data_IF_656702064158
#
_entry.id   IF_656702064158
#
_cell.length_a   1.000
_cell.length_b   1.000
_cell.length_c   1.000
_cell.angle_alpha   90.00
_cell.angle_beta   90.00
_cell.angle_gamma   90.00
#
_symmetry.space_group_name_H-M   'P 1'
#
loop_
_entity.id
_entity.type
_entity.pdbx_description
1 polymer ?
#
# COMPACT_ATOMS: atom_id res chain seq x y z
N UNK A 1 -19.43 2.22 12.46
CA UNK A 1 -19.34 1.34 11.63
C UNK A 1 -20.63 1.83 10.74
N UNK A 2 -21.39 2.53 10.23
CA UNK A 2 -22.03 2.79 9.24
C UNK A 2 -21.34 4.19 8.23
N UNK A 3 -20.92 4.75 8.94
CA UNK A 3 -20.00 5.63 8.18
C UNK A 3 -18.94 5.09 7.72
N UNK A 4 -18.14 3.44 8.17
CA UNK A 4 -17.45 3.05 7.15
C UNK A 4 -17.93 2.39 5.84
N UNK A 5 -18.75 2.07 6.17
CA UNK A 5 -20.00 1.45 5.08
C UNK A 5 -20.61 2.54 4.28
N UNK A 6 -20.76 3.45 4.55
CA UNK A 6 -21.37 4.69 3.80
C UNK A 6 -20.08 5.18 2.94
N UNK A 7 -18.73 5.46 3.35
CA UNK A 7 -18.14 5.14 2.76
C UNK A 7 -17.54 4.61 1.63
N UNK A 8 -17.46 3.24 2.14
CA UNK A 8 -17.17 2.10 1.27
C UNK A 8 -18.27 1.89 -0.06
N UNK A 9 -19.65 2.04 0.64
CA UNK A 9 -20.91 2.27 -0.54
C UNK A 9 -20.84 3.18 -1.61
N UNK A 10 -20.45 4.51 -1.05
CA UNK A 10 -19.93 5.61 -1.93
C UNK A 10 -18.90 5.35 -2.96
N UNK A 11 -17.50 4.72 -2.49
CA UNK A 11 -16.64 4.35 -3.21
C UNK A 11 -17.09 3.23 -4.39
N UNK A 12 -17.80 2.47 -4.08
CA UNK A 12 -18.11 1.66 -5.50
C UNK A 12 -18.81 2.61 -6.40
N UNK A 13 -19.18 4.08 -6.14
CA UNK A 13 -19.47 4.25 -7.17
C UNK A 13 -18.81 6.03 -7.65
N UNK A 14 -17.81 5.92 -7.02
CA UNK A 14 -16.49 6.40 -7.83
C UNK A 14 -15.87 5.57 -9.32
N UNK A 15 -15.89 6.42 -10.36
CA UNK A 15 -16.03 6.41 -11.56
C UNK A 15 -15.02 5.32 -12.00
N UNK A 16 -15.30 3.92 -11.94
CA UNK A 16 -14.30 3.12 -12.92
C UNK A 16 -13.29 3.09 -13.85
N UNK A 17 -13.41 4.30 -14.17
CA UNK A 17 -11.79 4.74 -14.98
C UNK A 17 -10.65 5.04 -14.38
N UNK A 18 -11.09 5.34 -13.09
CA UNK A 18 -9.96 6.26 -11.90
C UNK A 18 -9.55 5.28 -10.50
N UNK A 19 -9.02 5.10 -9.68
CA UNK A 19 -8.48 4.96 -8.37
C UNK A 19 -9.87 4.55 -7.83
N UNK A 20 -10.31 3.14 -7.93
CA UNK A 20 -9.89 1.90 -7.32
C UNK A 20 -9.17 0.85 -8.24
N UNK A 21 -10.25 0.88 -9.65
CA UNK A 21 -10.04 -0.46 -10.73
C UNK A 21 -8.98 -0.72 -10.82
N UNK A 22 -7.75 0.14 -10.93
CA UNK A 22 -6.28 -0.91 -11.51
C UNK A 22 -5.70 -1.38 -10.00
N UNK A 23 -6.05 -1.24 -9.25
CA UNK A 23 -5.85 -1.87 -7.61
C UNK A 23 -6.69 -3.19 -7.69
N UNK A 24 -7.34 -3.48 -8.29
CA UNK A 24 -8.66 -4.05 -8.20
C UNK A 24 -7.83 -5.42 -8.97
N UNK A 25 -7.69 -5.14 -10.41
CA UNK A 25 -7.05 -6.12 -11.63
C UNK A 25 -5.71 -6.45 -11.15
N UNK A 26 -4.83 -5.25 -10.30
CA UNK A 26 -3.56 -6.18 -9.65
C UNK A 26 -3.60 -7.19 -8.71
N UNK A 27 -4.88 -6.84 -7.87
CA UNK A 27 -5.01 -7.49 -6.90
C UNK A 27 -5.42 -9.28 -7.06
N UNK A 28 -6.57 -9.11 -7.93
CA UNK A 28 -7.06 -10.15 -8.62
C UNK A 28 -6.51 -11.40 -9.04
N UNK A 29 -5.16 -10.83 -10.14
CA UNK A 29 -4.15 -11.44 -10.43
C UNK A 29 -2.87 -11.80 -9.42
N UNK A 30 -2.75 -11.05 -8.41
CA UNK A 30 -1.55 -11.35 -7.18
C UNK A 30 -2.36 -12.23 -6.51
N UNK A 31 -3.80 -12.63 -6.18
CA UNK A 31 -4.07 -13.45 -4.92
C UNK A 31 -3.85 -14.96 -5.97
N UNK A 32 -4.65 -14.95 -7.29
CA UNK A 32 -4.51 -16.33 -7.77
C UNK A 32 -3.12 -16.53 -7.84
N UNK A 33 -2.23 -15.70 -8.31
CA UNK A 33 -0.70 -16.44 -8.34
C UNK A 33 0.18 -16.76 -7.07
N UNK A 34 -0.44 -16.10 -5.76
CA UNK A 34 -0.14 -16.27 -4.64
C UNK A 34 -0.31 -17.83 -4.02
N UNK A 35 -2.10 -18.19 -4.25
CA UNK A 35 -2.23 -19.12 -3.89
C UNK A 35 -2.34 -20.38 -4.29
N UNK A 36 -1.14 -20.54 -5.60
CA UNK A 36 -0.79 -21.82 -5.97
C UNK A 36 0.73 -21.86 -5.44
N UNK A 37 1.46 -21.03 -4.17
CA UNK A 37 2.65 -21.20 -3.94
C UNK A 37 3.16 -21.09 -4.44
N UNK A 38 3.63 -19.93 -5.48
CA UNK A 38 4.56 -19.60 -6.16
C UNK A 38 4.04 -17.76 -5.49
N UNK A 39 5.20 -16.60 -5.45
CA UNK A 39 5.42 -14.98 -5.52
C UNK A 39 5.44 -14.59 -6.16
N UNK A 40 4.54 -13.34 -6.26
CA UNK A 40 4.97 -12.32 -6.95
C UNK A 40 5.82 -11.81 -8.07
N UNK A 41 6.85 -12.07 -7.55
CA UNK A 41 8.46 -11.48 -7.51
C UNK A 41 8.95 -12.41 -7.33
N UNK A 42 8.72 -13.60 -7.86
CA UNK A 42 9.60 -14.94 -8.18
C UNK A 42 10.00 -14.77 -9.39
N UNK A 43 11.17 -15.47 -9.98
CA UNK A 43 11.48 -15.32 -11.26
C UNK A 43 10.89 -15.51 -12.67
N UNK A 44 9.73 -16.27 -12.26
CA UNK A 44 8.50 -16.51 -13.42
C UNK A 44 7.51 -15.43 -13.91
N UNK A 45 7.40 -14.56 -12.41
CA UNK A 45 6.34 -13.40 -12.28
C UNK A 45 6.97 -11.92 -12.08
N UNK A 46 8.05 -12.15 -11.84
CA UNK A 46 8.81 -10.39 -11.75
C UNK A 46 8.58 -9.57 -12.43
N UNK A 47 8.28 -10.09 -14.20
CA UNK A 47 8.28 -9.60 -15.22
C UNK A 47 7.33 -8.89 -15.50
N UNK A 48 6.01 -9.98 -15.03
CA UNK A 48 4.68 -9.67 -15.25
C UNK A 48 4.09 -8.82 -14.10
N UNK A 49 4.82 -8.80 -12.73
CA UNK A 49 4.73 -7.58 -11.76
C UNK A 49 5.21 -6.33 -11.79
N UNK A 50 6.25 -6.44 -12.19
CA UNK A 50 7.12 -4.98 -13.06
C UNK A 50 6.02 -4.34 -13.64
N UNK A 51 5.53 -5.65 -14.74
CA UNK A 51 4.53 -4.65 -15.73
C UNK A 51 3.29 -3.85 -15.59
N UNK A 52 2.43 -4.63 -14.49
CA UNK A 52 1.29 -4.19 -14.16
C UNK A 52 1.13 -3.08 -12.80
N UNK A 53 2.51 -3.61 -12.15
CA UNK A 53 2.63 -2.35 -10.91
C UNK A 53 3.07 -1.04 -12.02
N UNK A 54 3.84 -0.68 -12.90
CA UNK A 54 4.41 0.20 -13.93
C UNK A 54 3.04 0.74 -14.15
N UNK A 55 2.14 0.24 -15.35
CA UNK A 55 0.78 0.73 -15.80
C UNK A 55 0.14 1.19 -14.37
N UNK A 56 0.24 0.95 -13.72
CA UNK A 56 -1.07 1.24 -12.94
C UNK A 56 -0.53 2.87 -11.32
N UNK A 57 1.14 2.73 -11.06
CA UNK A 57 1.67 3.46 -10.86
C UNK A 57 1.76 4.89 -11.96
N UNK A 58 1.84 4.61 -13.21
CA UNK A 58 1.62 6.01 -14.27
C UNK A 58 0.53 6.10 -14.02
N UNK A 59 -0.69 5.54 -14.10
CA UNK A 59 -1.84 6.01 -14.16
C UNK A 59 -2.41 6.64 -12.65
N UNK A 60 -2.23 6.51 -11.52
CA UNK A 60 -1.99 7.19 -10.37
C UNK A 60 -0.84 8.15 -9.91
N UNK A 61 0.38 8.47 -11.45
CA UNK A 61 0.95 9.57 -11.31
C UNK A 61 2.10 9.54 -10.26
N UNK A 62 2.61 8.04 -9.94
CA UNK A 62 3.27 8.08 -9.23
C UNK A 62 5.03 8.74 -9.26
N UNK A 63 4.86 8.83 -10.43
CA UNK A 63 6.52 9.09 -10.68
C UNK A 63 6.56 10.44 -10.88
N UNK A 64 5.16 11.39 -10.84
CA UNK A 64 5.52 12.88 -10.76
C UNK A 64 6.45 13.55 -9.49
N UNK A 65 7.41 14.65 -9.52
CA UNK A 65 7.26 15.20 -10.99
C UNK A 65 8.29 14.97 -12.24
N UNK A 66 9.12 13.94 -11.88
CA UNK A 66 9.37 13.13 -13.29
C UNK A 66 8.46 12.64 -13.86
N UNK A 67 9.41 11.94 -14.59
CA UNK A 67 8.76 10.95 -16.27
C UNK A 67 9.21 9.43 -15.67
N UNK A 68 8.10 8.43 -15.61
CA UNK A 68 8.10 7.46 -15.18
C UNK A 68 9.56 6.46 -16.07
N UNK A 69 10.17 6.85 -17.42
CA UNK A 69 11.20 6.17 -18.09
C UNK A 69 12.25 6.53 -17.00
N UNK A 70 12.14 7.52 -16.22
CA UNK A 70 13.72 8.05 -15.36
C UNK A 70 13.45 6.82 -14.38
N UNK A 71 12.70 6.37 -13.78
CA UNK A 71 12.40 5.96 -12.87
C UNK A 71 11.85 4.17 -13.00
N UNK A 72 11.51 3.72 -13.74
CA UNK A 72 11.08 2.43 -14.51
C UNK A 72 12.33 1.24 -14.09
N UNK A 73 13.85 1.61 -14.51
CA UNK A 73 14.61 1.11 -14.27
C UNK A 73 15.14 0.74 -12.77
N UNK A 74 14.69 1.88 -12.12
CA UNK A 74 15.17 1.51 -10.57
C UNK A 74 14.31 1.11 -9.78
N UNK A 75 13.11 1.31 -10.23
CA UNK A 75 12.26 0.14 -9.71
C UNK A 75 11.59 -0.78 -9.80
N UNK A 76 12.14 -1.61 -11.27
CA UNK A 76 12.59 -2.83 -11.95
C UNK A 76 13.42 -3.70 -10.59
N UNK A 77 14.84 -2.65 -10.71
CA UNK A 77 16.04 -2.84 -10.08
C UNK A 77 15.58 -3.16 -8.37
N UNK A 78 14.83 -2.60 -7.59
CA UNK A 78 14.20 -2.70 -6.43
C UNK A 78 13.24 -3.85 -6.40
N UNK A 79 12.61 -4.13 -7.41
CA UNK A 79 11.58 -5.33 -7.40
C UNK A 79 12.68 -6.83 -7.53
N UNK A 80 13.44 -6.81 -7.40
CA UNK A 80 14.28 -7.64 -7.93
C UNK A 80 15.13 -8.13 -6.68
N UNK A 81 15.62 -6.66 -6.29
CA UNK A 81 16.14 -7.03 -4.58
C UNK A 81 15.65 -7.15 -3.68
N UNK A 82 14.28 -6.70 -3.48
CA UNK A 82 13.41 -7.05 -2.42
C UNK A 82 13.15 -8.37 -2.41
N UNK A 83 12.72 -9.33 -3.34
CA UNK A 83 12.60 -11.03 -3.88
C UNK A 83 12.34 -11.66 -2.79
N UNK A 84 13.34 -11.32 -2.19
CA UNK A 84 13.43 -12.89 -0.79
C UNK A 84 13.26 -12.01 0.59
N UNK A 85 12.84 -10.95 0.75
CA UNK A 85 11.95 -9.91 1.47
C UNK A 85 10.68 -9.91 1.57
N UNK A 86 10.51 -9.64 0.44
CA UNK A 86 8.89 -10.05 0.28
C UNK A 86 8.87 -11.00 0.28
N UNK A 87 9.35 -12.07 -0.07
CA UNK A 87 8.70 -13.34 0.15
C UNK A 87 8.25 -13.60 1.26
N UNK A 88 9.42 -13.47 2.50
CA UNK A 88 9.00 -13.27 3.93
C UNK A 88 7.85 -12.32 4.61
N UNK A 89 7.75 -11.28 4.07
CA UNK A 89 6.64 -10.32 4.80
C UNK A 89 4.97 -11.11 4.19
N UNK A 90 5.03 -11.58 3.18
CA UNK A 90 3.51 -11.37 2.19
C UNK A 90 3.06 -12.12 2.91
N UNK A 91 3.55 -13.28 3.73
CA UNK A 91 2.29 -13.92 4.53
C UNK A 91 2.02 -13.42 6.06
N UNK A 92 2.64 -11.93 6.35
CA UNK A 92 2.03 -11.18 7.73
C UNK A 92 0.54 -10.28 6.85
N UNK A 93 -0.04 -10.31 7.91
CA UNK A 93 -1.51 -8.69 7.52
C UNK A 93 -1.22 -7.58 8.54
N UNK A 94 -1.84 -7.16 8.51
CA UNK A 94 -1.69 -5.87 9.28
C UNK A 94 -2.11 -6.00 10.84
N UNK A 95 -2.67 -6.61 10.79
CA UNK A 95 -2.92 -7.51 12.28
C UNK A 95 -1.67 -8.20 13.13
N UNK A 96 -0.67 -8.27 11.96
CA UNK A 96 0.47 -9.15 12.95
C UNK A 96 1.87 -8.20 12.04
N UNK A 97 1.54 -7.22 12.21
CA UNK A 97 2.61 -6.01 11.91
C UNK A 97 3.58 -5.94 12.64
N UNK A 98 3.46 -5.79 13.90
CA UNK A 98 4.18 -6.05 15.05
C UNK A 98 5.09 -7.47 14.81
N UNK A 99 4.94 -8.45 14.70
CA UNK A 99 5.62 -9.84 14.72
C UNK A 99 6.64 -9.77 13.29
N UNK A 100 6.11 -8.95 12.37
CA UNK A 100 7.12 -8.64 11.27
C UNK A 100 8.71 -8.46 11.59
N UNK A 101 9.53 -9.43 11.05
CA UNK A 101 11.17 -9.21 11.43
C UNK A 101 11.83 -7.41 10.54
N UNK A 102 11.95 -6.60 12.09
CA UNK A 102 12.27 -5.37 11.68
C UNK A 102 13.40 -5.14 10.29
N UNK A 103 14.06 -5.92 10.95
CA UNK A 103 15.38 -5.90 8.90
C UNK A 103 14.85 -6.41 8.05
N UNK A 104 13.92 -7.01 7.81
CA UNK A 104 12.97 -7.17 6.51
C UNK A 104 12.41 -6.47 5.89
N UNK A 105 11.23 -5.30 7.05
CA UNK A 105 10.70 -4.48 6.84
C UNK A 105 11.73 -3.40 6.08
N UNK A 106 12.70 -2.75 6.83
CA UNK A 106 13.54 -2.11 6.52
C UNK A 106 14.53 -2.30 5.30
N UNK A 107 14.72 -2.92 5.36
CA UNK A 107 15.26 -4.10 3.84
C UNK A 107 14.31 -3.28 2.22
N UNK A 108 12.97 -3.62 2.89
CA UNK A 108 12.04 -3.14 1.53
C UNK A 108 11.88 -1.98 1.31
N UNK A 109 12.03 -0.79 2.64
CA UNK A 109 11.88 0.24 2.35
C UNK A 109 12.89 0.55 2.34
N UNK A 110 14.22 0.44 2.13
CA UNK A 110 15.40 1.20 1.65
C UNK A 110 15.48 0.65 0.15
N UNK A 111 15.23 -0.34 -0.36
CA UNK A 111 15.17 -0.54 -1.48
C UNK A 111 14.14 -0.14 -2.70
N UNK A 112 13.17 0.27 -1.77
CA UNK A 112 11.62 1.19 -2.77
C UNK A 112 11.98 3.12 -2.54
N UNK A 113 12.46 3.09 -1.45
CA UNK A 113 12.52 4.90 -0.71
C UNK A 113 13.12 5.68 -2.06
N UNK A 114 14.59 5.45 -2.09
CA UNK A 114 15.29 6.12 -3.13
C UNK A 114 14.89 5.87 -4.79
N UNK A 115 13.94 4.91 -5.03
CA UNK A 115 13.60 5.09 -6.43
C UNK A 115 12.92 6.52 -6.95
N UNK A 116 12.84 7.41 -5.95
CA UNK A 116 12.18 8.65 -6.36
C UNK A 116 13.13 9.39 -6.03
N UNK A 117 14.09 9.02 -5.58
CA UNK A 117 15.65 10.03 -5.02
C UNK A 117 16.25 10.17 -5.58
N UNK A 118 17.35 11.30 -5.95
CA UNK A 118 18.21 11.53 -7.21
C UNK A 118 19.33 10.84 -6.56
N UNK A 119 19.87 11.58 -5.82
CA UNK A 119 21.13 10.63 -4.89
C UNK A 119 21.09 9.43 -4.57
N UNK A 120 20.43 8.47 -4.83
CA UNK A 120 20.66 7.12 -4.40
C UNK A 120 19.89 6.91 -3.08
N UNK A 121 20.64 5.89 -2.33
CA UNK A 121 20.20 5.48 -0.90
C UNK A 121 20.78 6.38 0.15
N UNK A 122 20.14 7.38 0.48
CA UNK A 122 20.24 8.13 1.53
C UNK A 122 20.31 7.30 2.98
N UNK A 123 21.62 7.95 3.42
CA UNK A 123 21.77 7.03 4.83
C UNK A 123 21.03 7.48 6.03
N UNK A 124 20.33 7.98 6.21
CA UNK A 124 19.47 8.35 7.43
C UNK A 124 18.06 7.59 6.58
N UNK A 125 17.74 7.14 6.09
CA UNK A 125 16.98 6.91 5.39
C UNK A 125 15.01 7.41 5.28
N UNK A 126 15.39 8.58 4.86
CA UNK A 126 14.23 9.83 4.98
C UNK A 126 14.11 9.74 3.61
N UNK A 127 13.21 9.27 3.41
CA UNK A 127 12.04 9.04 1.53
C UNK A 127 10.82 9.85 1.76
N UNK A 128 10.68 9.79 0.71
CA UNK A 128 9.24 10.65 0.11
C UNK A 128 8.41 9.46 0.53
N UNK A 129 7.49 9.23 1.47
CA UNK A 129 6.47 7.86 1.99
C UNK A 129 6.29 7.44 1.20
N UNK A 130 5.41 8.00 -0.17
CA UNK A 130 4.78 7.60 -0.95
C UNK A 130 5.64 6.88 -2.28
N UNK A 131 6.90 7.26 -2.12
CA UNK A 131 8.11 6.09 -2.91
C UNK A 131 7.79 5.21 -2.67
N UNK A 132 7.86 4.71 -1.32
CA UNK A 132 7.85 3.11 -0.86
C UNK A 132 6.48 2.96 -0.95
N UNK A 133 5.85 3.26 -0.36
CA UNK A 133 4.34 2.84 0.39
C UNK A 133 3.26 2.56 -0.64
N UNK A 134 3.19 3.49 -1.76
CA UNK A 134 2.15 3.13 -2.64
C UNK A 134 2.77 1.87 -3.36
N UNK A 135 4.07 1.46 -4.23
CA UNK A 135 4.44 0.35 -4.73
C UNK A 135 3.77 -0.89 -3.70
N UNK A 136 4.34 -0.45 -2.47
CA UNK A 136 4.01 -1.61 -1.86
C UNK A 136 2.56 -1.85 -0.98
N UNK A 137 2.15 -1.32 -0.83
CA UNK A 137 0.29 -1.21 -0.83
C UNK A 137 0.04 -2.26 -2.02
N UNK A 138 0.58 -2.18 -3.38
CA UNK A 138 -0.17 -2.87 -4.07
C UNK A 138 0.49 -4.22 -4.54
N UNK A 139 1.66 -4.37 -4.24
CA UNK A 139 2.59 -5.87 -3.72
C UNK A 139 2.29 -6.73 -2.52
N UNK A 140 2.07 -5.79 -1.39
CA UNK A 140 1.45 -6.25 0.00
C UNK A 140 0.10 -5.75 0.82
N UNK A 141 -0.29 -4.84 0.21
CA UNK A 141 -1.28 -4.79 0.51
C UNK A 141 -1.63 -4.30 1.92
N UNK A 142 -0.70 -4.08 2.98
CA UNK A 142 -1.11 -3.88 4.66
C UNK A 142 -0.63 -2.29 4.79
N UNK A 143 0.03 -1.74 4.09
CA UNK A 143 0.49 -0.47 3.83
C UNK A 143 -0.88 0.30 3.41
N UNK A 144 -0.77 1.73 4.03
CA UNK A 144 -1.43 2.86 2.91
C UNK A 144 -1.10 3.10 2.00
N UNK A 145 -1.47 4.15 1.13
CA UNK A 145 -0.50 4.24 -0.04
C UNK A 145 0.13 5.97 0.63
N UNK A 146 -0.81 6.68 1.26
CA UNK A 146 -0.28 7.82 1.89
C UNK A 146 0.06 9.15 1.41
N UNK A 147 -1.28 9.28 0.12
CA UNK A 147 -0.93 10.43 -0.93
C UNK A 147 -1.91 11.58 0.10
N UNK A 148 -1.50 12.54 -0.81
CA UNK A 148 -1.79 13.77 -0.21
C UNK A 148 -3.25 14.17 0.50
N UNK A 149 -4.26 13.22 0.34
CA UNK A 149 -5.65 13.67 0.97
C UNK A 149 -5.57 12.74 2.08
N UNK A 150 -4.73 11.37 2.15
CA UNK A 150 -4.89 11.02 3.49
C UNK A 150 -3.95 11.32 4.41
N UNK A 151 -2.55 11.55 3.70
CA UNK A 151 -1.80 12.51 4.54
C UNK A 151 -2.75 13.81 5.15
N UNK A 152 -2.94 14.81 4.08
CA UNK A 152 -3.71 15.60 4.84
C UNK A 152 -5.01 15.08 6.19
N UNK A 153 -5.57 14.42 6.22
CA UNK A 153 -6.21 13.96 6.95
C UNK A 153 -6.14 12.95 8.74
N UNK A 154 -4.72 12.58 7.88
CA UNK A 154 -3.90 11.84 9.06
C UNK A 154 -3.36 12.26 9.84
N UNK A 155 -3.32 14.13 9.29
CA UNK A 155 -2.03 15.01 10.62
C UNK A 155 -3.15 15.60 11.10
N UNK A 156 -4.28 15.53 11.12
CA UNK A 156 -5.62 15.96 12.32
C UNK A 156 -5.59 14.87 13.38
N UNK A 157 -4.76 13.69 13.04
CA UNK A 157 -4.89 12.61 14.15
C UNK A 157 -3.18 12.43 14.86
N UNK A 158 -2.52 14.03 14.40
CA UNK A 158 -1.04 13.78 14.65
C UNK A 158 0.28 12.88 13.88
N UNK A 159 -0.53 12.08 13.49
CA UNK A 159 0.26 11.76 12.18
C UNK A 159 0.83 12.16 10.77
N UNK A 160 2.17 13.10 10.95
CA UNK A 160 2.92 13.43 9.76
C UNK A 160 4.31 13.13 10.03
N UNK A 161 4.60 12.99 8.89
CA UNK A 161 6.15 13.42 8.52
C UNK A 161 7.23 13.82 8.65
N UNK A 162 8.50 14.25 8.60
CA UNK A 162 9.42 15.26 8.51
C UNK A 162 8.66 15.95 7.21
N UNK A 163 9.71 17.22 7.30
CA UNK A 163 9.58 18.51 5.63
C UNK A 163 9.52 17.79 4.79
N UNK A 164 8.63 18.25 4.39
CA UNK A 164 8.38 17.46 2.48
C UNK A 164 7.13 16.36 2.61
N UNK A 165 6.88 15.77 3.89
CA UNK A 165 6.29 14.38 3.90
C UNK A 165 7.63 13.23 3.51
N UNK A 166 8.63 13.64 3.82
CA UNK A 166 9.77 12.50 4.08
C UNK A 166 9.63 11.78 5.63
N UNK A 167 9.31 10.45 5.49
CA UNK A 167 9.53 9.74 6.48
C UNK A 167 11.06 9.04 6.58
N UNK A 168 11.43 8.31 7.93
CA UNK A 168 12.35 7.49 8.38
C UNK A 168 11.59 5.90 8.44
N UNK A 169 12.28 5.06 8.10
CA UNK A 169 11.55 3.57 8.42
C UNK A 169 11.10 3.54 9.76
N UNK A 170 11.09 4.25 11.08
CA UNK A 170 10.79 4.49 12.45
C UNK A 170 9.29 5.01 12.09
N UNK A 171 9.54 6.03 11.73
CA UNK A 171 8.31 7.18 11.49
C UNK A 171 7.08 6.00 10.99
N UNK A 172 7.38 5.49 9.58
CA UNK A 172 6.10 4.59 8.91
C UNK A 172 6.10 3.31 9.76
N UNK A 173 6.93 2.64 10.81
CA UNK A 173 6.69 1.36 11.28
C UNK A 173 6.21 1.54 13.01
N UNK A 174 5.97 3.17 13.04
CA UNK A 174 5.40 3.41 14.50
C UNK A 174 3.68 3.98 13.98
N UNK A 175 3.73 4.48 12.77
CA UNK A 175 2.30 4.73 12.10
C UNK A 175 1.21 3.19 11.61
N UNK A 176 2.24 2.53 11.21
CA UNK A 176 1.23 1.03 10.90
C UNK A 176 1.04 0.74 12.46
N UNK A 177 1.95 0.33 13.42
CA UNK A 177 1.46 0.00 14.15
C UNK A 177 0.60 0.70 15.04
N UNK A 178 0.17 1.63 15.33
CA UNK A 178 -0.84 2.22 15.21
C UNK A 178 -2.13 2.06 14.61
N UNK A 179 -2.06 1.64 13.45
CA UNK A 179 -3.15 1.42 12.55
C UNK A 179 -3.72 -0.43 12.83
N UNK A 180 -2.43 -1.14 13.07
CA UNK A 180 -2.73 -2.11 13.86
C UNK A 180 -3.35 -2.74 15.11
N UNK A 181 -3.12 -1.66 15.79
CA UNK A 181 -3.60 -1.53 17.56
C UNK A 181 -5.31 -1.28 17.17
N UNK A 182 -5.60 0.05 16.40
CA UNK A 182 -6.74 0.66 16.40
C UNK A 182 -7.67 -0.71 15.28
N UNK A 183 -7.11 -1.68 14.96
CA UNK A 183 -8.47 -2.37 13.66
C UNK A 183 -8.16 -3.39 15.10
N UNK A 184 -7.53 -3.77 15.70
CA UNK A 184 -7.90 -5.15 17.02
C UNK A 184 -8.54 -4.38 18.20
N UNK A 185 -9.07 -3.08 18.11
CA UNK A 185 -10.08 -2.46 18.73
C UNK A 185 -11.25 -2.92 18.26
N UNK A 186 -11.27 -3.21 16.85
CA UNK A 186 -12.51 -3.29 15.89
C UNK A 186 -12.77 -3.96 15.34
N UNK A 187 -12.79 -5.07 15.77
CA UNK A 187 -13.75 -6.41 15.13
C UNK A 187 -14.29 -6.60 14.67
N UNK A 188 -15.08 -5.56 14.31
CA UNK A 188 -16.38 -5.61 13.72
C UNK A 188 -16.11 -4.86 12.14
N UNK A 189 -15.42 -3.73 12.73
CA UNK A 189 -14.59 -3.25 11.15
C UNK A 189 -13.48 -4.76 10.29
N UNK A 190 -12.72 -5.39 10.89
CA UNK A 190 -12.18 -6.27 10.37
C UNK A 190 -12.87 -7.61 9.77
N UNK A 191 -14.08 -7.71 10.19
CA UNK A 191 -15.22 -8.59 10.08
C UNK A 191 -15.69 -8.36 8.55
N UNK A 192 -15.69 -6.78 8.43
CA UNK A 192 -16.24 -6.37 6.91
C UNK A 192 -15.35 -6.00 6.00
N UNK A 193 -13.92 -5.78 6.31
CA UNK A 193 -12.75 -6.14 5.25
C UNK A 193 -12.86 -7.62 4.79
N UNK A 194 -13.18 -8.37 5.70
CA UNK A 194 -12.74 -9.82 5.66
C UNK A 194 -14.80 -10.48 4.21
N UNK A 195 -14.82 -9.46 4.88
CA UNK A 195 -16.19 -10.51 3.81
C UNK A 195 -15.90 -9.27 2.28
N UNK A 196 -15.74 -8.01 2.28
CA UNK A 196 -15.35 -7.25 0.83
C UNK A 196 -14.50 -8.00 0.40
N UNK A 197 -13.50 -8.49 0.98
CA UNK A 197 -11.84 -9.46 0.61
C UNK A 197 -12.42 -10.00 -0.18
N UNK A 198 -14.00 -11.45 0.59
CA UNK A 198 -14.02 -12.28 -0.01
C UNK A 198 -14.76 -12.15 -1.17
N UNK A 199 -16.07 -10.84 -1.09
CA UNK A 199 -16.67 -10.34 -2.63
C UNK A 199 -15.72 -10.12 -3.44
N UNK A 200 -14.51 -9.49 -3.51
CA UNK A 200 -14.17 -8.51 -4.52
C UNK A 200 -12.86 -9.20 -5.04
N UNK A 201 -12.13 -10.42 -3.91
CA UNK A 201 -11.23 -11.53 -4.55
C UNK A 201 -10.75 -12.45 -4.62
N UNK A 202 -12.54 -13.01 -3.67
CA UNK A 202 -12.63 -14.96 -3.66
C UNK A 202 -11.40 -15.33 -1.88
N UNK A 203 -11.20 -14.29 -1.21
CA UNK A 203 -10.14 -14.57 -0.47
C UNK A 203 -10.65 -13.72 0.92
N UNK A 204 -10.62 -13.93 2.10
CA UNK A 204 -10.70 -13.28 3.46
C UNK A 204 -9.33 -14.05 4.19
N UNK A 205 -8.55 -14.98 3.32
CA UNK A 205 -6.71 -15.15 4.08
C UNK A 205 -6.29 -13.90 3.48
N UNK A 206 -6.08 -13.24 2.66
CA UNK A 206 -5.01 -12.33 2.30
C UNK A 206 -5.63 -11.03 1.59
N UNK A 207 -5.77 -10.41 3.14
CA UNK A 207 -7.02 -8.95 2.70
C UNK A 207 -6.14 -7.86 2.92
N UNK A 208 -6.15 -6.98 1.60
CA UNK A 208 -6.05 -5.65 1.33
C UNK A 208 -5.75 -4.90 2.50
N UNK A 209 -5.94 -4.77 3.60
CA UNK A 209 -6.45 -3.76 4.64
C UNK A 209 -5.95 -2.57 4.50
N UNK A 210 -4.35 -2.01 4.19
CA UNK A 210 -3.72 -1.02 3.31
C UNK A 210 -4.69 -0.53 2.48
N UNK A 211 -5.31 -0.59 1.20
CA UNK A 211 -5.92 -0.15 0.51
C UNK A 211 -7.56 0.12 1.26
N UNK A 212 -8.06 -0.40 1.62
CA UNK A 212 -8.82 -0.08 2.47
C UNK A 212 -9.33 1.04 3.79
N UNK A 213 -8.01 1.16 4.20
CA UNK A 213 -7.90 2.23 5.10
C UNK A 213 -7.80 3.65 4.08
N UNK A 214 -6.61 3.31 3.26
CA UNK A 214 -6.32 4.44 2.50
C UNK A 214 -8.29 4.93 1.53
N UNK A 215 -7.99 4.00 1.54
CA UNK A 215 -10.26 4.35 0.68
C UNK A 215 -10.91 5.19 1.87
N UNK A 216 -10.56 4.81 3.21
CA UNK A 216 -12.06 5.55 3.94
C UNK A 216 -11.07 6.92 4.64
N UNK A 217 -9.50 6.68 4.58
CA UNK A 217 -8.84 8.34 4.57
C UNK A 217 -9.36 9.11 3.30
N UNK A 218 -9.59 8.62 2.01
CA UNK A 218 -9.46 9.46 0.46
C UNK A 218 -10.82 9.74 0.73
N UNK A 219 -11.90 9.02 0.74
CA UNK A 219 -13.21 9.62 0.31
C UNK A 219 -14.22 10.45 1.52
N UNK A 220 -14.35 11.70 1.00
CA UNK A 220 -15.03 12.68 1.77
C UNK A 220 -16.21 11.99 2.95
N UNK A 221 -16.59 12.62 3.83
CA UNK A 221 -17.82 12.25 4.52
C UNK A 221 -18.84 12.79 3.52
N UNK A 222 -20.08 11.84 3.64
CA UNK A 222 -21.27 12.40 3.64
C UNK A 222 -21.41 13.45 3.87
N UNK A 223 -21.96 14.44 2.91
CA UNK A 223 -22.52 15.73 3.19
C UNK A 223 -23.94 15.37 3.27
N UNK A 224 -24.35 14.70 4.37
CA UNK A 224 -25.67 15.13 5.26
C UNK A 224 -26.33 16.44 4.53
N UNK A 225 -26.65 16.93 3.36
CA UNK A 225 -27.86 17.59 3.64
C UNK A 225 -28.98 18.00 3.99
N UNK A 226 -29.30 17.91 5.45
CA UNK A 226 -30.19 17.44 6.33
C UNK A 226 -31.65 18.72 5.49
#
# INVERSE_FOLDING_TARGET
>A
MEEFKDRFRSFRKIDYKTYPYCFGQFWKWKVRTETESVHILDAEHIGQAYKKLSETLKIWQWHRPDKFSKLGKKLKDALEKMRDPYNQIRGYSLLEFSEIPKKTLESIWHELGPVKTAEGKNPGGYYLVMATTKPLMFLWGQTLAFDSIVRGRLRKLDIHGLRDDRWDFETWKNVMATFQESLKQQPEVVNLFKEVSRNEYGTDSIIPYGQFLDLYYWCPRPIFIE
#
